data_IF_528324732630
#
_entry.id   IF_528324732630
#
_cell.length_a   1.000
_cell.length_b   1.000
_cell.length_c   1.000
_cell.angle_alpha   90.00
_cell.angle_beta   90.00
_cell.angle_gamma   90.00
#
_symmetry.space_group_name_H-M   'P 1'
#
loop_
_entity.id
_entity.type
_entity.pdbx_description
1 polymer ?
#
# COMPACT_ATOMS: atom_id res chain seq x y z
N UNK A 1 47.82 -15.97 -27.20
CA UNK A 1 46.33 -16.51 -26.35
C UNK A 1 45.91 -15.12 -26.04
N UNK A 2 46.01 -14.11 -26.00
CA UNK A 2 45.68 -12.75 -24.74
C UNK A 2 44.44 -12.82 -25.37
N UNK A 3 43.62 -13.12 -24.55
CA UNK A 3 41.65 -12.64 -24.54
C UNK A 3 41.69 -11.33 -23.75
N UNK A 4 41.22 -10.53 -24.59
CA UNK A 4 41.12 -8.94 -24.12
C UNK A 4 39.62 -9.14 -23.50
N UNK A 5 39.90 -8.93 -21.97
CA UNK A 5 39.09 -8.60 -21.32
C UNK A 5 37.93 -7.41 -21.70
N UNK A 6 37.36 -7.32 -22.64
CA UNK A 6 36.04 -6.17 -22.56
C UNK A 6 35.72 -5.74 -21.57
N UNK A 7 35.92 -5.11 -20.53
CA UNK A 7 35.57 -4.35 -19.35
C UNK A 7 34.17 -4.09 -19.58
N UNK A 8 33.47 -4.78 -19.63
CA UNK A 8 32.10 -4.38 -19.57
C UNK A 8 31.34 -3.75 -18.67
N UNK A 9 31.10 -2.76 -19.47
CA UNK A 9 30.43 -1.60 -18.68
C UNK A 9 29.38 -2.02 -17.69
N UNK A 10 28.96 -1.19 -16.75
CA UNK A 10 27.69 -1.52 -15.46
C UNK A 10 26.27 -1.36 -16.62
N UNK A 11 25.15 -1.90 -17.10
CA UNK A 11 24.31 -1.36 -17.67
C UNK A 11 23.30 -0.86 -16.37
N UNK A 12 22.95 0.40 -16.43
CA UNK A 12 22.28 1.40 -15.06
C UNK A 12 20.95 1.19 -15.41
N UNK A 13 20.08 0.37 -15.08
CA UNK A 13 18.45 0.99 -15.34
C UNK A 13 17.68 2.14 -13.57
N UNK A 14 17.25 3.11 -14.25
CA UNK A 14 16.84 3.98 -13.40
C UNK A 14 15.32 4.48 -13.56
N UNK A 15 14.55 3.57 -12.29
CA UNK A 15 12.79 3.89 -12.10
C UNK A 15 12.51 4.89 -11.98
N UNK A 16 12.17 6.05 -12.22
CA UNK A 16 11.56 7.39 -12.12
C UNK A 16 10.16 7.38 -11.21
N UNK A 17 9.65 6.32 -10.88
CA UNK A 17 8.33 6.08 -10.12
C UNK A 17 7.50 7.62 -10.85
N UNK A 18 7.03 7.29 -12.15
CA UNK A 18 6.38 8.59 -12.42
C UNK A 18 4.68 8.34 -11.56
N UNK A 19 3.94 7.47 -11.80
CA UNK A 19 2.72 7.71 -11.08
C UNK A 19 2.82 7.54 -9.55
N UNK A 20 3.92 7.50 -8.81
CA UNK A 20 3.84 8.17 -7.09
C UNK A 20 4.69 9.12 -6.69
N UNK A 21 4.57 9.46 -6.12
CA UNK A 21 5.40 10.69 -5.10
C UNK A 21 6.37 9.79 -3.83
N UNK A 22 6.47 8.25 -4.43
CA UNK A 22 6.85 7.51 -2.84
C UNK A 22 8.09 7.66 -2.51
N UNK A 23 9.09 8.75 -3.53
CA UNK A 23 10.81 9.25 -3.14
C UNK A 23 10.55 10.56 -4.10
N UNK A 24 10.73 11.78 -3.42
CA UNK A 24 10.75 12.86 -4.04
C UNK A 24 11.12 13.45 -4.62
N UNK A 25 10.74 14.12 -5.98
CA UNK A 25 11.42 14.69 -7.16
C UNK A 25 12.39 15.03 -7.26
N UNK A 26 13.06 16.10 -5.98
CA UNK A 26 14.30 16.39 -5.67
C UNK A 26 15.53 15.21 -5.81
N UNK A 27 15.36 14.40 -5.35
CA UNK A 27 16.06 12.76 -4.88
C UNK A 27 16.42 12.58 -6.55
N UNK A 28 15.17 12.24 -6.89
CA UNK A 28 14.92 11.42 -8.29
C UNK A 28 15.76 12.18 -8.92
N UNK A 29 16.01 13.28 -9.13
CA UNK A 29 16.92 14.81 -10.21
C UNK A 29 18.40 14.21 -9.73
N UNK A 30 18.64 14.61 -8.24
CA UNK A 30 19.78 14.47 -7.76
C UNK A 30 20.49 13.32 -7.94
N UNK A 31 19.60 11.68 -7.98
CA UNK A 31 21.07 10.78 -8.34
C UNK A 31 20.66 10.69 -9.72
N UNK A 32 19.74 11.24 -10.42
CA UNK A 32 20.50 10.97 -12.26
C UNK A 32 20.91 11.94 -12.49
N UNK A 33 21.15 13.27 -12.40
CA UNK A 33 22.23 13.77 -11.92
C UNK A 33 23.67 13.42 -12.09
N UNK A 34 23.75 12.78 -11.02
CA UNK A 34 25.02 12.81 -10.48
C UNK A 34 25.51 10.94 -11.18
N UNK A 35 24.35 10.20 -11.79
CA UNK A 35 24.75 9.21 -12.78
C UNK A 35 25.44 9.78 -14.00
N UNK A 36 24.42 10.87 -14.82
CA UNK A 36 24.98 11.62 -15.68
C UNK A 36 26.36 12.16 -15.80
N UNK A 37 26.46 12.98 -15.04
CA UNK A 37 27.88 13.34 -14.12
C UNK A 37 28.95 12.72 -14.16
N UNK A 38 28.52 11.32 -13.67
CA UNK A 38 29.73 9.88 -13.20
C UNK A 38 29.80 9.78 -14.86
N UNK A 39 29.09 10.08 -15.74
CA UNK A 39 29.32 9.69 -17.38
C UNK A 39 29.15 8.16 -17.72
N UNK A 40 27.65 7.58 -17.10
CA UNK A 40 27.68 6.35 -16.37
C UNK A 40 26.50 6.51 -17.87
N UNK A 41 26.32 5.08 -18.49
CA UNK A 41 24.97 5.01 -19.51
C UNK A 41 23.81 4.22 -18.70
N UNK A 42 22.99 5.39 -18.44
CA UNK A 42 21.59 5.01 -17.71
C UNK A 42 20.46 5.33 -18.35
N UNK A 43 19.23 3.75 -18.14
CA UNK A 43 18.37 3.51 -18.84
C UNK A 43 17.36 4.36 -18.14
N UNK A 44 16.92 5.14 -18.41
CA UNK A 44 15.64 5.99 -17.52
C UNK A 44 14.44 5.05 -18.09
N UNK A 45 13.49 4.75 -16.86
CA UNK A 45 12.00 4.30 -16.77
C UNK A 45 10.92 4.73 -16.48
N UNK A 46 9.66 5.29 -16.93
CA UNK A 46 8.56 5.79 -16.53
C UNK A 46 8.32 5.15 -15.04
N UNK A 47 8.24 3.70 -15.22
CA UNK A 47 7.84 2.91 -13.84
C UNK A 47 8.16 1.61 -14.04
N UNK A 48 8.95 0.83 -13.12
CA UNK A 48 9.04 -0.73 -13.54
C UNK A 48 7.58 -1.50 -12.64
N UNK A 49 6.57 -0.64 -11.86
CA UNK A 49 5.43 -1.41 -11.54
C UNK A 49 5.03 -1.76 -12.89
N UNK A 50 4.61 -0.59 -13.62
CA UNK A 50 4.04 -0.96 -14.98
C UNK A 50 4.57 -1.99 -15.75
N UNK A 51 5.51 -2.04 -16.21
CA UNK A 51 6.68 -2.86 -17.02
C UNK A 51 6.37 -4.15 -16.61
N UNK A 52 6.27 -4.48 -15.32
CA UNK A 52 6.23 -5.80 -14.26
C UNK A 52 4.78 -6.14 -14.58
N UNK A 53 3.88 -5.73 -14.48
CA UNK A 53 2.40 -6.08 -14.62
C UNK A 53 1.92 -6.33 -16.15
N UNK A 54 3.03 -5.62 -16.94
CA UNK A 54 2.63 -6.18 -18.50
C UNK A 54 3.94 -7.03 -19.12
N UNK A 55 4.36 -7.54 -17.90
CA UNK A 55 5.67 -8.55 -18.37
C UNK A 55 6.81 -7.93 -19.69
N UNK A 56 6.84 -6.78 -19.35
CA UNK A 56 7.66 -6.39 -20.77
C UNK A 56 9.15 -6.89 -21.09
N UNK A 57 9.42 -7.57 -22.19
CA UNK A 57 10.62 -7.79 -22.60
C UNK A 57 11.82 -7.49 -22.46
N UNK A 58 12.17 -6.20 -22.10
CA UNK A 58 13.10 -5.17 -21.69
C UNK A 58 14.02 -6.18 -19.97
N UNK A 59 12.77 -6.13 -19.11
CA UNK A 59 13.07 -6.79 -17.87
C UNK A 59 13.71 -8.04 -17.98
N UNK A 60 13.54 -8.72 -19.11
CA UNK A 60 13.66 -10.10 -19.34
C UNK A 60 15.80 -9.93 -19.75
N UNK A 61 15.55 -8.59 -20.81
CA UNK A 61 16.62 -8.75 -21.01
C UNK A 61 17.77 -7.97 -20.41
N UNK A 62 16.95 -7.01 -19.27
CA UNK A 62 18.30 -6.59 -18.38
C UNK A 62 18.25 -7.81 -17.75
N UNK A 63 17.49 -8.75 -17.09
CA UNK A 63 17.91 -9.77 -16.54
C UNK A 63 19.48 -10.75 -16.30
N UNK A 64 19.19 -10.97 -17.84
CA UNK A 64 20.65 -11.17 -18.61
C UNK A 64 21.83 -10.29 -18.87
N UNK A 65 21.61 -9.43 -18.98
CA UNK A 65 22.81 -8.12 -18.28
C UNK A 65 23.84 -8.42 -17.82
N UNK A 66 24.84 -8.07 -17.85
CA UNK A 66 26.27 -8.15 -16.71
C UNK A 66 26.87 -7.36 -17.37
N UNK A 67 27.21 -6.22 -16.14
CA UNK A 67 27.15 -6.36 -14.69
C UNK A 67 25.50 -5.75 -14.90
N UNK A 68 24.56 -5.76 -14.02
CA UNK A 68 23.42 -5.18 -13.86
C UNK A 68 23.53 -4.24 -12.70
N UNK A 69 23.30 -3.03 -12.66
CA UNK A 69 22.87 -2.29 -11.86
C UNK A 69 21.14 -1.54 -11.88
N UNK A 70 20.50 -1.75 -10.54
CA UNK A 70 19.21 -1.14 -10.64
C UNK A 70 18.81 -0.71 -9.57
N UNK A 71 18.66 1.00 -9.99
CA UNK A 71 17.96 1.96 -9.34
C UNK A 71 16.97 2.62 -9.00
N UNK A 72 16.18 2.12 -8.12
CA UNK A 72 14.53 2.11 -7.74
C UNK A 72 14.53 2.44 -6.38
N UNK A 73 13.69 1.44 -5.92
CA UNK A 73 12.97 1.31 -4.66
C UNK A 73 13.37 0.31 -3.69
N UNK A 74 12.89 -0.02 -2.52
CA UNK A 74 13.25 -1.24 -2.06
C UNK A 74 13.68 -2.65 -3.03
N UNK A 75 14.99 -2.77 -2.78
CA UNK A 75 15.30 -4.32 -3.31
C UNK A 75 14.84 -5.28 -3.28
N UNK A 76 14.13 -5.86 -1.80
CA UNK A 76 13.13 -6.79 -2.01
C UNK A 76 11.73 -6.60 -2.83
N UNK A 77 11.69 -5.35 -3.39
CA UNK A 77 10.19 -4.97 -3.96
C UNK A 77 10.86 -5.42 -5.05
N UNK A 78 12.09 -4.92 -5.81
CA UNK A 78 12.17 -5.13 -7.18
C UNK A 78 12.55 -6.29 -7.13
N UNK A 79 13.14 -7.31 -7.00
CA UNK A 79 13.12 -8.82 -6.65
C UNK A 79 12.28 -9.90 -6.99
N UNK A 80 11.07 -9.22 -6.28
CA UNK A 80 9.75 -9.65 -6.45
C UNK A 80 9.12 -9.49 -7.50
N UNK A 81 9.10 -8.48 -8.14
CA UNK A 81 8.59 -7.80 -8.95
C UNK A 81 9.11 -7.89 -10.39
N UNK A 82 10.53 -8.12 -10.58
CA UNK A 82 11.01 -8.74 -11.17
C UNK A 82 10.43 -10.43 -11.69
N UNK A 83 10.38 -10.92 -10.72
CA UNK A 83 9.93 -12.27 -10.30
C UNK A 83 8.04 -12.66 -10.95
N UNK A 84 7.53 -12.00 -10.62
CA UNK A 84 6.37 -11.81 -10.83
C UNK A 84 6.09 -11.41 -12.67
N UNK A 85 6.98 -10.68 -13.30
CA UNK A 85 7.47 -10.44 -14.60
C UNK A 85 7.74 -11.84 -15.37
N UNK A 86 8.19 -12.68 -14.69
CA UNK A 86 8.83 -13.87 -15.43
C UNK A 86 10.35 -14.06 -15.32
N UNK A 87 11.20 -12.51 -15.37
CA UNK A 87 12.46 -12.19 -15.23
C UNK A 87 13.48 -12.99 -14.08
N UNK A 88 13.05 -13.69 -13.62
CA UNK A 88 14.17 -13.38 -12.01
C UNK A 88 15.38 -13.25 -12.31
N UNK A 89 15.77 -12.01 -10.84
CA UNK A 89 16.86 -11.54 -11.13
C UNK A 89 17.88 -12.16 -10.29
N UNK A 90 19.08 -12.76 -10.75
CA UNK A 90 20.20 -13.14 -10.04
C UNK A 90 20.99 -12.48 -9.15
N UNK A 91 20.81 -12.00 -7.67
CA UNK A 91 21.41 -11.22 -6.91
C UNK A 91 22.40 -11.04 -6.83
N UNK A 92 23.01 -12.55 -6.68
CA UNK A 92 25.14 -12.70 -7.37
C UNK A 92 25.62 -11.28 -7.91
N UNK A 93 24.86 -11.17 -8.94
CA UNK A 93 25.51 -10.79 -10.12
C UNK A 93 24.74 -9.31 -10.24
N UNK A 94 23.83 -9.14 -9.83
CA UNK A 94 22.75 -7.80 -9.41
C UNK A 94 22.69 -6.41 -8.62
N UNK A 95 22.99 -5.62 -8.65
CA UNK A 95 22.98 -4.54 -7.56
C UNK A 95 22.12 -3.72 -7.48
N UNK A 96 21.40 -4.10 -6.63
CA UNK A 96 19.64 -3.54 -6.41
C UNK A 96 20.47 -2.07 -5.32
N UNK A 97 19.78 -0.62 -5.78
CA UNK A 97 20.36 0.39 -5.15
C UNK A 97 18.51 1.36 -4.59
N UNK A 98 18.22 1.26 -3.31
CA UNK A 98 17.01 1.80 -2.77
C UNK A 98 17.13 3.34 -2.75
N UNK A 99 16.67 3.89 -3.68
CA UNK A 99 16.49 5.88 -3.46
C UNK A 99 15.16 5.90 -2.67
N UNK A 100 14.94 5.45 -1.63
CA UNK A 100 14.10 5.38 -0.56
C UNK A 100 14.58 5.89 0.54
N UNK A 101 15.89 5.21 0.98
CA UNK A 101 16.91 5.18 2.54
C UNK A 101 17.80 5.51 2.00
N UNK A 102 18.56 5.61 1.05
CA UNK A 102 20.16 5.58 0.53
C UNK A 102 20.02 6.72 -0.14
N UNK A 103 20.94 7.65 0.19
CA UNK A 103 21.39 9.15 -0.31
C UNK A 103 21.72 9.11 -1.88
N UNK A 104 21.14 10.20 -2.78
CA UNK A 104 21.93 10.17 -3.88
C UNK A 104 23.48 10.03 -4.02
N UNK A 105 24.92 10.32 -2.67
CA UNK A 105 25.54 10.55 -2.48
C UNK A 105 26.49 8.96 -2.32
N UNK A 106 25.59 8.38 -1.51
CA UNK A 106 26.14 7.06 -1.57
C UNK A 106 25.73 5.92 -2.62
N UNK A 107 23.93 6.16 -3.26
CA UNK A 107 24.06 5.26 -4.64
C UNK A 107 25.03 5.75 -5.43
N UNK A 108 25.50 7.08 -5.57
CA UNK A 108 26.42 7.33 -6.86
C UNK A 108 27.66 6.70 -6.37
N UNK A 109 28.14 6.94 -5.37
CA UNK A 109 29.87 6.32 -4.97
C UNK A 109 30.02 4.99 -5.20
N UNK A 110 28.86 3.87 -4.60
CA UNK A 110 28.49 2.86 -4.41
C UNK A 110 28.89 1.88 -6.20
N UNK A 111 27.92 2.65 -6.93
CA UNK A 111 28.00 2.64 -8.37
C UNK A 111 29.39 2.67 -9.24
N UNK A 112 29.84 4.08 -8.49
CA UNK A 112 31.37 3.99 -8.97
C UNK A 112 32.04 3.23 -8.76
N UNK A 113 32.47 2.46 -7.61
CA UNK A 113 32.93 1.40 -6.57
C UNK A 113 32.81 -0.08 -7.63
N UNK A 114 31.91 -0.35 -8.59
CA UNK A 114 31.58 -1.36 -8.97
C UNK A 114 31.88 -0.87 -10.72
N UNK A 115 32.07 0.30 -11.10
CA UNK A 115 32.62 0.27 -12.67
C UNK A 115 34.05 0.51 -12.73
N UNK A 116 34.89 -0.26 -11.66
CA UNK A 116 36.47 -0.49 -11.57
C UNK A 116 37.44 0.62 -11.09
N UNK A 117 38.15 0.66 -10.31
CA UNK A 117 39.32 1.45 -10.15
C UNK A 117 40.41 1.64 -11.42
N UNK A 118 39.54 2.71 -12.02
CA UNK A 118 40.86 3.57 -13.16
C UNK A 118 40.65 4.74 -12.97
N UNK A 119 41.45 5.78 -12.22
CA UNK A 119 41.68 6.84 -12.12
C UNK A 119 42.53 7.10 -13.29
N UNK A 120 42.13 8.06 -14.31
CA UNK A 120 42.91 8.55 -15.22
C UNK A 120 41.76 9.96 -15.58
N UNK A 121 42.80 11.32 -14.70
CA UNK A 121 42.54 12.51 -14.85
C UNK A 121 42.72 12.90 -16.62
N UNK A 122 41.99 14.13 -17.23
CA UNK A 122 42.33 15.24 -17.85
C UNK A 122 42.23 14.44 -19.82
N UNK A 123 41.10 14.79 -20.97
CA UNK A 123 41.01 15.52 -21.32
C UNK A 123 39.90 15.67 -22.26
N UNK A 124 39.51 16.59 -22.63
CA UNK A 124 38.26 16.43 -23.32
C UNK A 124 38.64 17.06 -24.61
N UNK A 125 38.19 16.36 -26.10
CA UNK A 125 37.63 16.79 -26.81
C UNK A 125 35.77 15.88 -27.70
N UNK A 126 35.35 15.94 -28.34
CA UNK A 126 33.66 15.14 -28.33
C UNK A 126 33.87 14.70 -30.05
N UNK A 127 33.16 13.67 -29.78
CA UNK A 127 32.82 13.33 -31.00
C UNK A 127 31.80 12.10 -30.61
N UNK A 128 30.56 11.79 -31.34
CA UNK A 128 29.75 10.93 -32.12
C UNK A 128 29.13 9.69 -30.72
N UNK A 129 27.63 9.67 -30.30
CA UNK A 129 26.85 9.72 -31.35
C UNK A 129 25.75 9.87 -30.16
N UNK A 130 24.88 10.26 -30.48
CA UNK A 130 23.20 10.27 -30.08
C UNK A 130 22.77 9.22 -29.82
N UNK A 131 22.82 8.92 -28.58
CA UNK A 131 21.56 7.10 -27.99
C UNK A 131 20.87 8.37 -26.44
N UNK A 132 19.78 8.64 -27.56
CA UNK A 132 18.47 9.54 -26.81
C UNK A 132 18.32 8.88 -25.57
N UNK A 133 18.70 9.24 -24.68
CA UNK A 133 18.01 8.66 -23.38
C UNK A 133 16.90 8.36 -23.11
N UNK A 134 16.04 7.71 -24.11
CA UNK A 134 14.59 7.48 -24.23
C UNK A 134 14.10 6.87 -23.27
N UNK A 135 13.27 7.85 -22.33
CA UNK A 135 12.52 7.79 -21.20
C UNK A 135 11.25 7.23 -22.17
N UNK A 136 10.82 5.97 -21.76
CA UNK A 136 9.99 5.35 -22.18
C UNK A 136 8.62 5.78 -21.24
N UNK A 137 7.56 6.32 -21.76
CA UNK A 137 6.66 7.13 -20.98
C UNK A 137 5.68 5.86 -21.77
N UNK A 138 5.29 5.17 -20.66
CA UNK A 138 4.02 4.17 -20.90
C UNK A 138 2.74 4.74 -20.42
N UNK A 139 2.07 5.89 -21.16
CA UNK A 139 1.20 6.67 -21.37
C UNK A 139 -0.16 5.38 -21.27
N UNK A 140 -0.75 4.89 -19.99
CA UNK A 140 -1.43 4.44 -19.33
C UNK A 140 -2.18 5.20 -18.12
N UNK A 141 -3.73 5.56 -18.37
CA UNK A 141 -4.43 5.99 -17.84
C UNK A 141 -4.56 5.10 -15.96
N UNK A 142 -4.03 3.70 -16.05
CA UNK A 142 -3.96 2.83 -15.07
C UNK A 142 -2.78 3.18 -14.18
N UNK A 143 -3.05 3.57 -12.67
CA UNK A 143 -1.65 3.36 -11.84
C UNK A 143 -1.25 1.82 -11.72
N UNK A 144 -0.22 1.19 -11.90
CA UNK A 144 0.32 -0.12 -11.80
C UNK A 144 0.41 0.24 -9.92
N UNK A 145 -0.63 -0.44 -9.48
CA UNK A 145 -0.73 -0.05 -8.20
C UNK A 145 -1.44 -2.39 -7.53
N UNK A 146 -0.21 -2.70 -7.49
CA UNK A 146 -0.92 -4.15 -7.45
C UNK A 146 0.29 -4.55 -6.43
N UNK A 147 -0.41 -5.82 -5.81
CA UNK A 147 0.68 -6.43 -5.21
C UNK A 147 1.83 -7.54 -5.51
N UNK A 148 2.98 -7.94 -5.09
CA UNK A 148 3.99 -8.57 -5.20
C UNK A 148 4.46 -9.81 -4.21
N UNK A 149 4.48 -11.07 -4.18
CA UNK A 149 4.67 -11.95 -3.57
C UNK A 149 6.22 -12.23 -3.11
N UNK A 150 6.85 -12.65 -2.32
CA UNK A 150 7.80 -12.77 -1.25
C UNK A 150 7.51 -13.85 -1.31
N UNK A 151 8.21 -15.13 -1.91
CA UNK A 151 7.96 -16.47 -2.22
C UNK A 151 8.86 -17.45 -0.95
N UNK A 152 9.76 -16.73 -0.72
CA UNK A 152 10.86 -16.78 0.53
C UNK A 152 10.11 -16.45 1.90
N UNK A 153 9.58 -15.98 1.92
CA UNK A 153 8.36 -15.24 3.31
C UNK A 153 7.22 -16.47 3.43
N UNK A 154 6.50 -16.42 2.05
CA UNK A 154 5.15 -17.45 1.90
C UNK A 154 4.93 -18.52 2.22
N UNK A 155 3.94 -18.92 3.02
CA UNK A 155 4.06 -20.24 3.57
C UNK A 155 2.82 -20.53 2.81
N UNK A 156 2.40 -20.16 1.97
CA UNK A 156 1.47 -20.60 0.77
C UNK A 156 -0.22 -21.22 1.84
N UNK A 157 -0.11 -20.41 2.25
CA UNK A 157 -1.54 -20.35 3.42
C UNK A 157 -3.16 -20.14 3.01
N UNK A 158 -2.70 -19.76 1.52
CA UNK A 158 -3.92 -18.98 0.90
C UNK A 158 -4.88 -18.15 1.31
N UNK A 159 -4.73 -17.13 2.48
CA UNK A 159 -5.47 -16.45 3.42
C UNK A 159 -5.96 -14.99 2.33
N UNK A 160 -4.63 -14.85 1.51
CA UNK A 160 -4.86 -13.62 0.27
C UNK A 160 -5.88 -13.77 -0.63
N UNK A 161 -5.79 -14.86 -1.18
CA UNK A 161 -6.87 -15.71 -2.49
C UNK A 161 -8.35 -15.45 -1.38
N UNK A 162 -8.60 -16.46 -0.51
CA UNK A 162 -9.94 -16.31 0.20
C UNK A 162 -10.72 -15.09 0.52
N UNK A 163 -9.54 -13.69 0.50
CA UNK A 163 -9.72 -12.54 1.50
C UNK A 163 -9.73 -11.47 0.46
N UNK A 164 -9.23 -11.04 -0.74
CA UNK A 164 -9.23 -10.36 -2.11
C UNK A 164 -10.80 -10.36 -3.05
N UNK A 165 -11.43 -10.03 -2.51
CA UNK A 165 -12.77 -9.82 -3.14
C UNK A 165 -12.63 -9.16 -4.57
N UNK A 166 -11.26 -8.67 -4.96
CA UNK A 166 -11.34 -8.40 -6.56
C UNK A 166 -10.50 -9.30 -7.30
N UNK A 167 -10.35 -10.67 -6.90
CA UNK A 167 -9.69 -11.82 -7.37
C UNK A 167 -8.15 -11.38 -7.84
N UNK A 168 -7.56 -10.72 -7.50
CA UNK A 168 -6.08 -10.53 -7.38
C UNK A 168 -4.99 -11.37 -7.30
N UNK A 169 -6.01 -12.34 -6.53
CA UNK A 169 -4.94 -13.61 -6.58
C UNK A 169 -5.50 -14.94 -7.00
N UNK A 170 -4.91 -15.71 -7.51
CA UNK A 170 -5.16 -17.06 -7.84
C UNK A 170 -4.24 -18.10 -7.74
N UNK A 171 -4.89 -19.64 -7.89
CA UNK A 171 -3.46 -20.61 -7.52
C UNK A 171 -2.77 -21.28 -9.03
N UNK A 172 -1.88 -21.26 -8.57
CA UNK A 172 -0.70 -22.10 -9.86
C UNK A 172 -1.42 -23.53 -9.95
N UNK A 173 -0.69 -23.95 -11.05
CA UNK A 173 -0.90 -25.64 -11.28
C UNK A 173 -0.59 -26.36 -10.05
N UNK A 174 0.65 -26.25 -9.79
CA UNK A 174 1.47 -26.58 -8.48
C UNK A 174 0.61 -26.21 -7.18
N UNK A 175 -0.60 -25.29 -7.37
CA UNK A 175 -1.28 -24.92 -6.10
C UNK A 175 -0.94 -23.99 -5.22
N UNK A 176 0.34 -23.29 -5.79
CA UNK A 176 0.98 -22.33 -5.51
C UNK A 176 0.23 -20.66 -5.74
N UNK A 177 0.11 -19.84 -4.69
CA UNK A 177 -0.28 -18.51 -4.50
C UNK A 177 -0.09 -17.90 -5.73
N UNK A 178 -0.51 -16.85 -6.94
CA UNK A 178 0.02 -16.24 -7.56
C UNK A 178 -0.70 -14.97 -7.38
N UNK A 179 -0.17 -13.71 -8.07
CA UNK A 179 -1.09 -12.80 -8.42
C UNK A 179 -1.48 -13.32 -9.93
N UNK A 180 -2.26 -13.28 -10.30
CA UNK A 180 -3.06 -13.14 -11.83
C UNK A 180 -3.65 -12.46 -12.71
N UNK A 181 -4.11 -11.30 -11.58
CA UNK A 181 -4.62 -10.21 -11.99
C UNK A 181 -4.36 -8.76 -11.63
N UNK A 182 -3.27 -8.30 -11.77
CA UNK A 182 -2.45 -6.86 -10.96
C UNK A 182 -3.17 -5.87 -11.15
N UNK A 183 -3.98 -5.88 -12.55
CA UNK A 183 -5.15 -4.53 -13.03
C UNK A 183 -6.50 -4.16 -12.01
N UNK A 184 -6.46 -5.75 -11.15
CA UNK A 184 -7.84 -5.78 -10.52
C UNK A 184 -7.66 -5.12 -9.49
N UNK A 185 -6.56 -4.76 -9.08
CA UNK A 185 -6.29 -4.43 -7.57
C UNK A 185 -6.65 -3.20 -7.30
N UNK A 186 -7.76 -2.78 -5.97
CA UNK A 186 -8.10 -1.46 -6.01
C UNK A 186 -7.53 -0.52 -5.24
N UNK A 187 -6.69 0.12 -6.58
CA UNK A 187 -6.00 1.47 -6.08
C UNK A 187 -5.81 1.42 -4.28
N UNK A 188 -4.21 2.00 -4.02
CA UNK A 188 -4.22 2.21 -2.32
C UNK A 188 -4.82 1.19 -1.36
N UNK A 189 -5.30 -0.02 -1.53
CA UNK A 189 -5.86 -1.10 -0.37
C UNK A 189 -4.30 -1.88 0.01
N UNK A 190 -3.76 -1.64 1.05
CA UNK A 190 -3.11 -3.14 1.58
C UNK A 190 -3.69 -3.67 2.58
N UNK A 191 -4.75 -4.23 2.46
CA UNK A 191 -5.31 -4.97 3.25
C UNK A 191 -5.19 -6.69 3.39
N UNK A 192 -4.75 -7.04 2.11
CA UNK A 192 -4.38 -8.20 1.81
C UNK A 192 -2.82 -8.54 2.59
N UNK A 193 -2.16 -7.38 2.29
CA UNK A 193 -0.59 -7.49 3.25
C UNK A 193 -0.71 -7.28 4.30
N UNK A 194 -1.36 -6.46 5.43
CA UNK A 194 -2.05 -6.30 6.41
C UNK A 194 -2.63 -7.57 7.54
N UNK A 195 -3.22 -8.75 6.46
CA UNK A 195 -3.55 -9.62 6.98
C UNK A 195 -2.46 -11.14 7.04
N UNK A 196 -1.38 -10.94 6.24
CA UNK A 196 -0.31 -11.91 5.99
C UNK A 196 0.21 -12.00 7.43
N UNK A 197 0.07 -13.47 7.59
CA UNK A 197 0.86 -13.94 8.65
C UNK A 197 2.50 -14.26 8.41
N UNK A 198 3.13 -14.05 7.11
CA UNK A 198 4.33 -14.23 7.29
C UNK A 198 5.16 -13.12 6.74
N UNK A 199 4.10 -11.65 6.74
CA UNK A 199 4.51 -10.36 5.76
C UNK A 199 4.81 -10.66 4.47
N UNK A 200 4.64 -11.03 3.78
CA UNK A 200 4.97 -11.97 2.03
C UNK A 200 4.31 -10.82 1.48
N UNK A 201 3.05 -10.23 1.25
CA UNK A 201 2.62 -9.51 0.31
C UNK A 201 3.56 -8.08 0.69
N UNK A 202 3.99 -7.38 -0.55
CA UNK A 202 4.35 -6.55 -0.57
C UNK A 202 3.96 -5.77 -1.83
N UNK A 203 3.38 -4.11 -1.47
CA UNK A 203 3.26 -3.37 -2.21
C UNK A 203 3.82 -2.27 -2.50
N UNK A 204 5.13 -2.60 -3.41
CA UNK A 204 6.45 -1.36 -3.82
C UNK A 204 6.03 -0.02 -3.89
N UNK A 205 4.60 0.76 -4.03
CA UNK A 205 4.46 2.23 -4.42
C UNK A 205 3.47 2.94 -2.26
N UNK A 206 3.42 1.50 -1.95
CA UNK A 206 2.53 1.83 -0.38
C UNK A 206 3.89 2.71 0.55
N UNK A 207 3.72 3.39 1.66
CA UNK A 207 4.34 4.17 2.17
C UNK A 207 4.90 3.68 3.65
N UNK A 208 3.96 2.81 4.11
CA UNK A 208 4.39 2.04 5.08
C UNK A 208 5.47 0.61 5.10
N UNK A 209 6.26 0.65 6.10
CA UNK A 209 7.04 -0.60 6.09
C UNK A 209 6.51 -1.34 6.95
N UNK A 210 6.64 -2.90 6.85
CA UNK A 210 7.17 -3.76 5.71
C UNK A 210 6.41 -3.70 4.55
N UNK A 211 4.98 -3.39 4.71
CA UNK A 211 4.48 -3.61 3.00
C UNK A 211 5.07 -2.78 2.06
N UNK A 212 5.73 -2.04 1.96
CA UNK A 212 6.19 -1.42 1.02
C UNK A 212 7.89 -2.34 0.14
N UNK A 213 8.06 -3.41 1.42
CA UNK A 213 9.08 -4.40 0.34
C UNK A 213 10.74 -3.42 1.27
N UNK A 214 10.55 -2.73 2.51
CA UNK A 214 11.23 -2.53 3.60
C UNK A 214 11.85 -4.35 4.69
N UNK A 215 12.62 -4.02 4.99
CA UNK A 215 13.12 -4.90 6.00
C UNK A 215 12.03 -5.61 6.86
N UNK A 216 11.32 -6.58 7.16
CA UNK A 216 10.44 -7.13 7.96
C UNK A 216 11.64 -7.16 9.18
N UNK A 217 11.42 -6.44 10.23
CA UNK A 217 12.00 -6.48 11.25
C UNK A 217 11.64 -7.50 11.89
N UNK A 218 11.75 -8.27 13.35
CA UNK A 218 11.22 -9.25 14.00
C UNK A 218 10.38 -8.20 14.95
N UNK A 219 9.37 -8.27 14.49
CA UNK A 219 8.16 -7.56 15.93
C UNK A 219 8.86 -8.13 16.87
N UNK A 220 8.96 -7.90 18.41
CA UNK A 220 8.81 -8.57 19.60
C UNK A 220 7.44 -8.76 20.23
N UNK A 221 6.25 -7.87 19.10
CA UNK A 221 4.92 -7.99 19.64
C UNK A 221 4.56 -9.39 18.92
N UNK A 222 4.83 -10.18 18.01
CA UNK A 222 4.43 -11.67 17.53
C UNK A 222 4.61 -12.34 18.50
N UNK A 223 5.58 -12.41 19.71
CA UNK A 223 5.97 -13.29 20.71
C UNK A 223 4.87 -12.60 21.90
N UNK A 224 4.50 -11.60 21.93
CA UNK A 224 3.70 -10.82 23.68
C UNK A 224 2.25 -11.20 23.26
N UNK A 225 1.45 -12.22 22.74
CA UNK A 225 0.11 -12.92 23.40
C UNK A 225 0.48 -14.40 22.84
N UNK A 226 1.17 -15.29 23.73
CA UNK A 226 1.33 -16.36 24.12
C UNK A 226 0.05 -16.81 24.31
N UNK A 227 -0.63 -18.06 23.86
CA UNK A 227 -1.36 -18.94 24.54
C UNK A 227 -1.42 -19.22 25.72
N UNK A 228 -0.73 -18.51 26.49
CA UNK A 228 -0.43 -18.90 27.61
C UNK A 228 -0.68 -17.80 28.77
N UNK A 229 -0.87 -16.69 28.18
CA UNK A 229 -1.86 -15.45 28.43
C UNK A 229 -3.60 -15.64 28.85
N UNK A 230 -4.08 -16.25 27.43
CA UNK A 230 -5.22 -16.31 26.84
C UNK A 230 -5.39 -17.24 28.50
N UNK A 231 -5.18 -18.79 28.24
CA UNK A 231 -5.58 -19.58 29.54
C UNK A 231 -5.44 -18.79 30.87
N UNK A 232 -4.09 -18.19 31.37
CA UNK A 232 -4.12 -17.16 32.70
C UNK A 232 -5.59 -16.07 32.55
N UNK A 233 -5.57 -15.33 31.60
CA UNK A 233 -7.00 -14.91 31.84
C UNK A 233 -8.14 -15.33 31.79
N UNK A 234 -8.40 -16.07 31.07
CA UNK A 234 -9.55 -16.91 31.13
C UNK A 234 -9.78 -18.44 32.52
N UNK A 235 -8.51 -18.32 33.26
CA UNK A 235 -8.72 -18.84 34.31
C UNK A 235 -9.66 -18.28 35.36
N UNK A 236 -10.43 -18.84 36.25
CA UNK A 236 -11.66 -17.88 36.73
C UNK A 236 -12.73 -17.91 36.29
N UNK A 237 -13.91 -17.91 36.95
CA UNK A 237 -15.22 -17.66 36.91
C UNK A 237 -15.26 -15.92 35.95
N UNK A 238 -15.84 -16.17 34.82
CA UNK A 238 -15.59 -14.89 34.09
C UNK A 238 -16.94 -14.02 35.07
N UNK A 239 -17.82 -14.52 35.27
CA UNK A 239 -18.62 -13.88 36.36
C UNK A 239 -18.70 -13.34 37.72
N UNK A 240 -17.67 -14.20 38.21
CA UNK A 240 -16.93 -13.35 39.67
C UNK A 240 -15.72 -12.68 39.49
N UNK A 241 -15.25 -12.49 38.13
CA UNK A 241 -14.49 -11.29 37.40
C UNK A 241 -15.17 -9.96 37.11
N UNK A 242 -16.46 -10.18 36.75
CA UNK A 242 -17.90 -9.30 36.38
C UNK A 242 -18.18 -8.57 37.64
N UNK A 243 -18.63 -9.40 38.82
CA UNK A 243 -18.97 -9.12 39.70
C UNK A 243 -17.86 -8.83 40.83
N UNK A 244 -17.32 -8.92 40.95
CA UNK A 244 -16.02 -8.14 41.90
C UNK A 244 -15.25 -7.15 41.13
N UNK A 245 -15.49 -6.82 40.11
CA UNK A 245 -15.30 -5.11 39.66
C UNK A 245 -15.56 -4.07 40.50
N UNK A 246 -14.56 -3.58 41.06
CA UNK A 246 -14.78 -2.36 42.02
C UNK A 246 -15.87 -1.55 41.06
N UNK A 247 -16.66 -0.81 41.08
CA UNK A 247 -17.21 0.07 40.20
C UNK A 247 -16.53 0.83 39.80
N UNK A 248 -15.37 1.00 38.51
CA UNK A 248 -14.53 1.44 38.25
C UNK A 248 -14.92 3.28 37.97
N UNK A 249 -13.97 3.74 38.90
CA UNK A 249 -13.61 5.01 38.67
C UNK A 249 -14.61 5.66 37.35
N UNK A 250 -16.09 6.68 37.82
CA UNK A 250 -16.72 6.78 36.98
C UNK A 250 -15.98 7.35 35.73
N UNK A 251 -16.07 6.69 34.61
CA UNK A 251 -14.96 7.34 33.53
C UNK A 251 -15.80 8.62 32.54
N UNK A 252 -16.98 8.83 33.17
CA UNK A 252 -18.08 10.10 32.88
C UNK A 252 -18.24 10.60 34.61
N UNK A 253 -16.98 11.82 34.27
CA UNK A 253 -17.24 12.82 35.62
C UNK A 253 -18.46 13.09 35.63
N UNK A 254 -19.67 12.87 36.46
CA UNK A 254 -20.53 13.97 36.96
C UNK A 254 -20.85 15.03 37.12
N UNK A 255 -19.72 15.42 37.28
CA UNK A 255 -18.96 17.40 37.61
C UNK A 255 -18.99 17.48 35.68
N UNK A 256 -19.81 18.77 35.70
CA UNK A 256 -19.75 19.58 34.81
C UNK A 256 -17.97 19.27 34.34
N UNK A 257 -18.14 19.34 32.88
CA UNK A 257 -16.69 19.57 32.36
C UNK A 257 -16.48 20.99 31.74
N UNK A 258 -14.84 21.43 32.35
CA UNK A 258 -14.44 22.81 31.81
C UNK A 258 -14.76 23.06 30.34
N UNK A 259 -15.28 24.29 30.04
CA UNK A 259 -15.76 24.46 28.79
C UNK A 259 -14.64 24.27 28.17
N UNK A 260 -14.25 23.55 26.98
CA UNK A 260 -13.44 23.49 26.10
C UNK A 260 -13.71 24.22 24.67
N UNK A 261 -12.93 24.75 23.66
CA UNK A 261 -13.16 26.27 22.73
C UNK A 261 -14.17 25.07 21.96
N UNK A 262 -15.37 25.07 21.40
CA UNK A 262 -16.41 24.36 20.53
C UNK A 262 -17.79 23.77 21.18
N UNK A 263 -18.47 24.79 21.59
CA UNK A 263 -20.14 24.29 21.37
C UNK A 263 -20.48 23.13 22.32
N UNK A 264 -21.35 23.47 23.43
CA UNK A 264 -21.54 22.05 24.25
C UNK A 264 -22.63 21.53 23.03
N UNK A 265 -22.53 20.09 23.45
CA UNK A 265 -23.08 18.50 22.91
C UNK A 265 -24.70 19.07 23.37
N UNK A 266 -25.69 19.08 22.63
CA UNK A 266 -26.93 19.72 23.06
C UNK A 266 -27.45 18.57 23.87
N UNK A 267 -27.90 19.08 25.21
CA UNK A 267 -28.28 18.78 26.39
C UNK A 267 -29.96 18.00 25.71
N UNK A 268 -30.18 16.82 25.91
CA UNK A 268 -31.61 16.58 25.93
C UNK A 268 -33.00 17.90 25.74
N UNK A 269 -32.56 18.49 26.74
CA UNK A 269 -33.62 19.64 26.77
C UNK A 269 -33.15 20.87 25.68
N UNK A 270 -32.54 21.06 24.98
CA UNK A 270 -31.96 21.51 23.97
C UNK A 270 -32.94 20.79 23.20
N UNK A 271 -32.77 19.82 22.58
CA UNK A 271 -33.11 18.85 21.55
C UNK A 271 -34.72 18.76 21.89
N UNK A 272 -35.52 19.07 22.85
CA UNK A 272 -36.81 19.06 23.21
C UNK A 272 -37.32 20.59 22.99
N UNK A 273 -36.67 21.46 23.15
CA UNK A 273 -36.89 22.82 22.42
C UNK A 273 -36.56 22.91 20.87
N UNK A 274 -35.69 22.22 20.26
CA UNK A 274 -35.56 22.23 18.72
C UNK A 274 -36.36 21.51 17.77
N UNK A 275 -37.23 20.83 18.45
CA UNK A 275 -37.93 19.78 17.82
C UNK A 275 -39.68 20.36 18.50
N UNK A 276 -39.96 21.46 19.23
CA UNK A 276 -41.30 21.55 19.62
C UNK A 276 -41.97 20.89 19.76
N UNK A 277 -41.44 20.11 20.67
CA UNK A 277 -42.67 19.23 21.42
C UNK A 277 -42.89 19.98 22.86
N UNK A 278 -44.08 19.49 23.15
CA UNK A 278 -45.16 20.60 24.21
C UNK A 278 -44.69 19.02 25.11
N UNK A 279 -44.61 19.76 26.57
CA UNK A 279 -44.80 18.59 27.61
C UNK A 279 -45.76 17.88 28.37
N UNK A 280 -47.07 18.14 27.48
CA UNK A 280 -48.44 17.53 28.01
C UNK A 280 -48.59 16.77 26.86
N UNK A 281 -47.62 16.33 25.49
CA UNK A 281 -47.66 15.41 24.64
C UNK A 281 -46.97 14.39 25.51
N UNK A 282 -46.38 14.17 26.07
CA UNK A 282 -45.17 13.26 26.76
C UNK A 282 -46.00 12.85 28.03
N UNK A 283 -46.47 13.94 28.56
CA UNK A 283 -47.09 13.10 29.68
C UNK A 283 -48.50 12.43 29.70
N UNK A 284 -48.74 12.76 28.67
CA UNK A 284 -50.46 11.77 28.21
C UNK A 284 -50.73 10.69 27.57
N UNK A 285 -49.21 10.14 27.19
CA UNK A 285 -48.97 9.17 26.90
C UNK A 285 -48.97 7.88 27.38
N UNK A 286 -50.45 7.21 27.66
CA UNK A 286 -50.12 5.74 28.24
C UNK A 286 -49.40 4.61 28.03
N UNK A 287 -48.80 3.94 28.66
CA UNK A 287 -47.80 2.68 27.89
C UNK A 287 -48.72 1.82 27.03
N UNK A 288 -50.07 1.83 26.73
CA UNK A 288 -50.34 1.26 25.33
C UNK A 288 -50.60 1.58 24.40
N UNK A 289 -50.19 3.33 24.59
CA UNK A 289 -50.24 4.17 23.26
C UNK A 289 -48.96 4.26 22.67
N UNK A 290 -47.69 4.05 23.53
CA UNK A 290 -46.51 4.05 23.45
C UNK A 290 -46.30 2.73 22.40
N UNK A 291 -46.98 1.44 22.63
CA UNK A 291 -46.91 0.61 22.49
C UNK A 291 -47.74 0.26 21.01
N UNK A 292 -48.54 1.43 20.70
CA UNK A 292 -49.12 1.06 19.09
C UNK A 292 -48.37 2.14 18.32
N UNK A 293 -47.79 2.97 18.58
CA UNK A 293 -47.03 4.17 17.83
C UNK A 293 -45.43 3.13 17.90
N UNK A 294 -44.93 2.49 18.42
CA UNK A 294 -44.15 1.78 17.94
C UNK A 294 -44.50 0.41 17.00
N UNK A 295 -45.34 -0.30 17.23
CA UNK A 295 -45.78 -1.18 16.35
C UNK A 295 -46.37 -0.71 14.83
N UNK A 296 -46.70 0.86 14.66
CA UNK A 296 -46.84 1.10 13.71
C UNK A 296 -45.44 2.06 12.95
N UNK A 297 -45.03 2.75 13.81
CA UNK A 297 -43.55 2.79 13.62
C UNK A 297 -42.65 1.39 12.78
N UNK A 298 -42.94 0.73 13.29
CA UNK A 298 -42.25 -0.79 12.68
C UNK A 298 -42.88 -1.36 11.25
N UNK A 299 -43.74 -1.22 11.28
CA UNK A 299 -44.82 -1.61 10.16
C UNK A 299 -44.09 -0.37 8.60
N UNK A 300 -43.35 0.57 9.13
CA UNK A 300 -43.59 1.64 7.86
C UNK A 300 -41.99 1.51 8.05
N UNK A 301 -40.93 0.92 8.53
CA UNK A 301 -40.25 0.25 8.30
C UNK A 301 -39.81 -1.21 7.80
N UNK A 302 -40.80 -1.75 7.40
CA UNK A 302 -40.99 -2.85 6.60
C UNK A 302 -41.86 -3.09 5.39
N UNK A 303 -42.09 -1.86 4.66
CA UNK A 303 -42.81 -1.96 3.73
C UNK A 303 -41.99 -0.87 2.10
N UNK A 304 -40.45 -0.61 3.06
CA UNK A 304 -39.87 0.42 1.62
C UNK A 304 -38.26 -0.33 2.11
N UNK A 305 -38.04 -1.28 0.66
CA UNK A 305 -37.06 -1.47 -0.22
C UNK A 305 -37.34 -0.90 -1.23
N UNK A 306 -36.56 -0.85 -2.20
CA UNK A 306 -36.23 0.05 -3.05
C UNK A 306 -37.01 0.16 -4.46
N UNK A 307 -37.17 1.24 -4.69
CA UNK A 307 -37.39 1.84 -6.20
C UNK A 307 -36.89 2.69 -6.95
N UNK A 308 -35.70 2.65 -7.30
CA UNK A 308 -35.16 3.74 -8.42
C UNK A 308 -36.14 4.44 -9.54
N UNK A 309 -36.16 5.70 -9.94
CA UNK A 309 -35.65 6.87 -10.67
C UNK A 309 -37.01 6.23 -11.87
N UNK A 310 -38.00 7.18 -12.15
CA UNK A 310 -38.09 7.90 -13.17
C UNK A 310 -38.92 9.06 -13.31
N UNK A 311 -38.86 10.37 -13.29
CA UNK A 311 -38.65 10.79 -14.82
C UNK A 311 -39.74 10.95 -15.34
N UNK A 312 -39.97 12.43 -15.73
CA UNK A 312 -41.58 13.05 -16.98
C UNK A 312 -42.13 13.64 -15.89
N UNK A 313 -42.37 15.07 -16.17
CA UNK A 313 -42.54 16.12 -16.36
C UNK A 313 -44.05 16.20 -17.27
N UNK A 314 -45.03 17.24 -17.09
CA UNK A 314 -46.13 17.99 -17.68
C UNK A 314 -47.43 17.34 -16.53
N UNK A 315 -48.08 18.58 -16.49
CA UNK A 315 -48.77 19.42 -16.96
C UNK A 315 -49.41 20.64 -16.14
N UNK A 316 -49.36 21.65 -16.58
CA UNK A 316 -50.15 22.85 -16.42
C UNK A 316 -51.68 23.02 -15.59
N UNK A 317 -51.95 23.54 -14.57
CA UNK A 317 -52.98 24.91 -15.24
C UNK A 317 -53.20 25.81 -14.49
N UNK A 318 -52.91 27.40 -14.53
CA UNK A 318 -54.05 28.25 -14.09
C UNK A 318 -54.22 28.94 -12.65
N UNK A 319 -53.53 29.78 -12.14
CA UNK A 319 -53.73 31.16 -12.03
C UNK A 319 -52.85 32.24 -12.82
#
# INVERSE_FOLDING_TARGET
>A
MTSRQTEKRPHVVFCSCAHYETIPGAVKERVFSSLRDAGMVVEAVADLCGMAADRHPRLRHWAQAEPLSIVACFPRAIRWLFEAAGAPLDLGRTRLFNMRTQSPEEIARELLKGAGSGMIEEKSVPSASNHQSSIEDHQSDWVPWFPVIDYERCRNCKQCVNFCLFGVYGLSDEGRVQVQNPAGCKTNCPACARMCPASAIIFPKYADSPINGDDVAPSPQAQSESPRDLRRLLQGDVYDKIRRREPGRKRFSTEAPDPAPGGPCPTLDALRRDLDIPDDVLASLSGAELQRIRVEANKGRAQEKPRDEAGGKKESRNA
#
